data_IF_403399316337
#
_entry.id   IF_403399316337
#
_cell.length_a   1.000
_cell.length_b   1.000
_cell.length_c   1.000
_cell.angle_alpha   90.00
_cell.angle_beta   90.00
_cell.angle_gamma   90.00
#
_symmetry.space_group_name_H-M   'P 1'
#
loop_
_entity.id
_entity.type
_entity.pdbx_description
1 polymer ?
#
# COMPACT_ATOMS: atom_id res chain seq x y z
N UNK A 1 4.75 5.78 10.69
CA UNK A 1 4.72 6.72 10.39
C UNK A 1 3.85 5.98 9.18
N UNK A 2 2.47 6.33 8.61
CA UNK A 2 2.20 5.57 7.53
C UNK A 2 2.47 6.45 5.88
N UNK A 3 3.07 5.72 4.93
CA UNK A 3 3.28 6.43 3.75
C UNK A 3 2.32 5.99 2.78
N UNK A 4 2.13 6.35 1.33
CA UNK A 4 1.64 6.01 0.45
C UNK A 4 2.45 6.05 -0.29
N UNK A 5 2.87 4.54 -1.48
CA UNK A 5 4.00 4.46 -2.38
C UNK A 5 2.83 3.86 -3.66
N UNK A 6 3.85 5.17 -4.87
CA UNK A 6 2.81 4.58 -6.27
C UNK A 6 4.09 3.95 -6.94
N UNK A 7 4.14 2.84 -6.84
CA UNK A 7 4.99 2.12 -7.93
C UNK A 7 4.03 1.38 -9.30
N UNK A 8 4.94 2.22 -10.48
CA UNK A 8 4.22 2.44 -11.93
C UNK A 8 5.19 0.97 -12.17
N UNK A 9 4.72 -0.12 -13.30
CA UNK A 9 4.69 -1.19 -13.85
C UNK A 9 5.21 -0.26 -15.44
N UNK A 10 6.56 -0.51 -15.86
CA UNK A 10 7.25 0.58 -16.83
C UNK A 10 6.61 -0.59 -18.17
N UNK A 11 6.16 -1.97 -17.69
CA UNK A 11 5.82 -2.79 -18.86
C UNK A 11 4.09 -2.92 -19.51
N UNK A 12 3.06 -2.83 -18.40
CA UNK A 12 1.88 -2.18 -18.51
C UNK A 12 1.48 -1.07 -18.36
N UNK A 13 2.19 0.06 -17.68
CA UNK A 13 1.81 1.35 -17.68
C UNK A 13 0.77 1.54 -16.06
N UNK A 14 0.03 0.04 -15.58
CA UNK A 14 -0.16 0.01 -14.74
C UNK A 14 0.54 0.31 -13.90
N UNK A 15 -0.23 1.57 -12.93
CA UNK A 15 0.57 2.05 -11.62
C UNK A 15 -0.08 1.14 -10.10
N UNK A 16 0.59 0.78 -9.48
CA UNK A 16 0.07 -0.27 -8.20
C UNK A 16 0.42 1.12 -6.97
N UNK A 17 -0.77 0.94 -6.46
CA UNK A 17 -0.74 1.82 -5.10
C UNK A 17 -0.67 0.79 -3.39
N UNK A 18 0.75 0.79 -2.76
CA UNK A 18 1.06 0.36 -1.62
C UNK A 18 0.92 1.31 -0.57
N UNK A 19 0.16 0.62 0.56
CA UNK A 19 0.41 1.06 1.98
C UNK A 19 1.67 0.92 2.49
N UNK A 20 2.57 1.43 2.88
CA UNK A 20 3.45 1.67 4.24
C UNK A 20 3.33 1.70 5.12
N UNK A 21 3.55 0.83 6.46
CA UNK A 21 3.38 1.33 7.42
C UNK A 21 5.05 1.30 8.22
N UNK A 22 5.87 1.69 8.66
CA UNK A 22 7.00 2.06 9.24
C UNK A 22 6.80 1.94 10.87
N UNK A 23 7.12 0.64 11.50
CA UNK A 23 6.91 0.93 12.98
C UNK A 23 8.32 0.50 13.61
N UNK A 24 8.20 0.80 14.60
CA UNK A 24 9.84 0.27 15.91
C UNK A 24 9.62 -1.00 16.33
N UNK A 25 10.25 -1.66 15.60
CA UNK A 25 10.25 -2.98 16.31
C UNK A 25 11.07 -3.07 17.49
N UNK A 26 10.96 -3.13 18.62
CA UNK A 26 11.28 -3.17 19.79
C UNK A 26 12.08 -4.36 20.21
N UNK A 27 11.71 -5.05 19.56
CA UNK A 27 12.49 -6.86 20.21
C UNK A 27 13.80 -6.84 19.40
N UNK A 28 13.42 -6.52 17.79
CA UNK A 28 14.81 -6.58 16.90
C UNK A 28 15.49 -4.64 17.18
N UNK A 29 14.89 -4.34 17.96
CA UNK A 29 15.75 -2.57 17.46
C UNK A 29 15.78 -2.58 16.83
N UNK A 30 14.67 -2.52 15.16
CA UNK A 30 15.14 -1.84 14.13
C UNK A 30 14.15 -1.01 13.70
N UNK A 31 14.01 -0.27 12.75
CA UNK A 31 13.23 0.18 11.99
C UNK A 31 12.59 -0.87 10.94
N UNK A 32 11.29 -1.21 11.15
CA UNK A 32 10.68 -2.20 9.95
C UNK A 32 9.30 -1.87 9.61
N UNK A 33 9.09 -1.67 8.30
CA UNK A 33 8.17 -1.14 6.82
C UNK A 33 7.56 -2.45 6.79
N UNK A 34 6.13 -2.33 6.48
CA UNK A 34 5.00 -3.47 6.47
C UNK A 34 4.36 -2.89 5.22
N UNK A 35 4.52 -3.30 3.63
CA UNK A 35 3.66 -2.59 2.67
C UNK A 35 2.59 -3.53 2.66
N UNK A 36 1.44 -3.03 2.17
CA UNK A 36 0.28 -3.25 1.86
C UNK A 36 0.00 -3.17 0.91
N UNK A 37 -0.60 -4.02 -0.26
CA UNK A 37 -0.76 -3.67 -1.53
C UNK A 37 -2.63 -3.25 -1.57
N UNK A 38 -2.81 -1.48 -1.68
CA UNK A 38 -4.29 -1.26 -1.69
C UNK A 38 -5.18 -1.39 -2.97
N UNK A 39 -4.16 -1.46 -4.10
CA UNK A 39 -5.12 -1.82 -5.40
C UNK A 39 -3.97 -1.00 -6.67
N UNK A 40 -4.58 -1.20 -7.67
CA UNK A 40 -3.76 -0.22 -8.73
C UNK A 40 -4.63 1.25 -8.61
N UNK A 41 -3.95 1.88 -9.42
CA UNK A 41 -4.52 2.95 -9.98
C UNK A 41 -4.94 3.11 -11.31
N UNK A 42 -5.96 3.68 -11.69
CA UNK A 42 -6.37 3.85 -13.20
C UNK A 42 -5.47 5.07 -13.54
N UNK A 43 -5.22 4.85 -14.70
CA UNK A 43 -4.27 6.36 -15.40
C UNK A 43 -5.20 7.06 -16.02
N UNK A 44 -6.81 6.90 -16.54
CA UNK A 44 -7.72 7.51 -16.51
C UNK A 44 -7.93 9.08 -15.22
N UNK A 45 -8.35 7.75 -14.71
CA UNK A 45 -9.54 8.95 -13.64
C UNK A 45 -8.49 8.87 -12.16
N UNK A 46 -7.60 8.62 -12.17
CA UNK A 46 -6.50 8.67 -10.89
C UNK A 46 -7.11 7.85 -9.91
N UNK A 47 -7.93 7.18 -10.20
CA UNK A 47 -8.57 6.49 -8.78
C UNK A 47 -7.83 5.24 -8.24
N UNK A 48 -7.86 4.86 -7.61
CA UNK A 48 -7.20 3.69 -6.75
C UNK A 48 -8.57 2.85 -6.93
N UNK A 49 -8.40 1.27 -8.17
CA UNK A 49 -9.43 0.43 -8.16
C UNK A 49 -8.93 -0.12 -7.03
N UNK A 50 -9.88 -1.11 -6.20
CA UNK A 50 -9.20 -1.95 -5.48
C UNK A 50 -9.28 -3.62 -6.56
N UNK A 51 -8.83 -4.30 -6.81
CA UNK A 51 -8.99 -5.40 -7.63
C UNK A 51 -9.68 -6.24 -6.58
N UNK A 52 -9.88 -6.27 -5.30
CA UNK A 52 -9.78 -7.72 -4.61
C UNK A 52 -10.76 -6.49 -3.85
N UNK A 53 -12.50 -7.12 -2.99
CA UNK A 53 -13.55 -6.88 -1.77
C UNK A 53 -12.51 -7.21 -0.51
N UNK A 54 -11.77 -6.60 -0.40
CA UNK A 54 -11.11 -6.50 1.20
C UNK A 54 -12.03 -6.19 1.78
N UNK A 55 -13.01 -7.41 2.44
CA UNK A 55 -13.37 -6.91 4.22
C UNK A 55 -12.10 -6.39 4.79
N UNK A 56 -13.01 -5.25 4.91
CA UNK A 56 -12.17 -4.06 6.00
C UNK A 56 -12.02 -4.50 7.12
N UNK A 57 -10.70 -5.23 7.32
CA UNK A 57 -10.22 -5.67 8.68
C UNK A 57 -10.09 -3.97 9.19
N UNK A 58 -11.24 -3.80 10.71
CA UNK A 58 -10.96 -3.26 11.42
C UNK A 58 -9.76 -2.36 11.47
N UNK A 59 -9.09 -1.22 11.74
CA UNK A 59 -7.94 -0.77 12.24
C UNK A 59 -8.46 -0.74 13.74
N UNK A 60 -7.77 -1.65 14.28
CA UNK A 60 -7.81 -2.03 15.67
C UNK A 60 -7.40 -0.32 16.45
N UNK A 61 -8.10 0.46 16.99
CA UNK A 61 -7.60 1.34 17.98
C UNK A 61 -6.69 0.99 18.70
#
# INVERSE_FOLDING_TARGET
>A
MVAIVHQKNKKTGVVYVYKSVSYWDKEKQQSRAKRTCIGKLDPETKKVVPTRKKKQIPKTQ
#
